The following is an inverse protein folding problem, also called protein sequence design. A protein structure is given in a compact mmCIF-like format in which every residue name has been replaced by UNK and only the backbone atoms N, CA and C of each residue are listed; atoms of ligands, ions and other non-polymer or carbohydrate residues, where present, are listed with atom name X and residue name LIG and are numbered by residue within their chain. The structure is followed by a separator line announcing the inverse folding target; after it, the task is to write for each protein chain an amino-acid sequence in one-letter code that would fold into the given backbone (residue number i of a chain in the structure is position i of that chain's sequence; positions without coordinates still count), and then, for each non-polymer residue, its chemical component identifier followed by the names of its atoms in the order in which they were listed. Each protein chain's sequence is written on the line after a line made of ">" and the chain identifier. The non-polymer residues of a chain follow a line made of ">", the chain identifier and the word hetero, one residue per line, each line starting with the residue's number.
data_IF_267906748453
#
_entry.id   IF_267906748453
#
_cell.length_a   1.000
_cell.length_b   1.000
_cell.length_c   1.000
_cell.angle_alpha   90.00
_cell.angle_beta   90.00
_cell.angle_gamma   90.00
#
_symmetry.space_group_name_H-M   'P 1'
#
loop_
_entity.id
_entity.type
_entity.pdbx_description
1 polymer ?
#
# COMPACT_ATOMS: atom_id res chain seq x y z
N UNK A 1 -21.68 -5.18 -2.32
CA UNK A 1 -21.95 -6.09 -2.75
C UNK A 1 -20.77 -7.19 -3.13
N UNK A 2 -19.73 -6.86 -4.40
CA UNK A 2 -18.57 -6.96 -4.85
C UNK A 2 -17.30 -7.45 -3.54
N UNK A 3 -17.24 -6.41 -2.82
CA UNK A 3 -16.19 -6.43 -1.98
C UNK A 3 -16.45 -7.75 -1.19
N UNK A 4 -17.50 -8.19 -0.08
CA UNK A 4 -18.49 -8.69 0.41
C UNK A 4 -18.14 -10.23 -0.17
N UNK A 5 -18.20 -10.21 -1.65
CA UNK A 5 -18.19 -11.56 -2.52
C UNK A 5 -16.43 -11.95 -2.40
N UNK A 6 -16.19 -10.76 -2.65
CA UNK A 6 -14.53 -11.08 -2.45
C UNK A 6 -14.00 -11.47 -1.56
N UNK A 7 -14.37 -11.40 -0.40
CA UNK A 7 -14.16 -11.32 0.67
C UNK A 7 -14.26 -13.25 1.25
N UNK A 8 -15.59 -13.30 1.01
CA UNK A 8 -16.06 -14.88 1.05
C UNK A 8 -15.54 -15.84 0.11
N UNK A 9 -15.16 -15.15 -1.25
CA UNK A 9 -14.06 -15.88 -2.09
C UNK A 9 -12.70 -16.18 -1.88
N UNK A 10 -11.90 -15.25 -1.15
CA UNK A 10 -10.75 -15.47 -1.11
C UNK A 10 -10.49 -16.38 0.54
N UNK A 11 -12.07 -16.31 1.63
CA UNK A 11 -11.95 -17.04 2.38
C UNK A 11 -11.24 -16.74 3.63
N UNK A 12 -10.46 -15.88 3.38
CA UNK A 12 -9.65 -14.45 4.86
C UNK A 12 -10.93 -14.88 6.00
N UNK A 13 -10.33 -14.96 6.79
CA UNK A 13 -11.19 -14.96 7.94
C UNK A 13 -11.76 -13.44 8.50
N UNK A 14 -12.73 -13.02 9.43
CA UNK A 14 -12.93 -11.67 9.79
C UNK A 14 -12.80 -11.77 11.39
N UNK A 15 -12.39 -13.12 11.85
CA UNK A 15 -12.20 -13.10 13.46
C UNK A 15 -10.74 -13.18 13.66
N UNK A 16 -9.65 -13.21 12.98
CA UNK A 16 -8.03 -13.27 12.88
C UNK A 16 -7.39 -12.84 11.95
N UNK A 17 -6.49 -11.90 12.28
CA UNK A 17 -5.33 -11.72 11.23
C UNK A 17 -4.70 -12.82 10.28
N UNK A 18 -4.65 -13.05 8.93
CA UNK A 18 -4.32 -13.80 8.19
C UNK A 18 -2.58 -14.27 8.39
N UNK A 19 -2.29 -15.56 8.38
CA UNK A 19 -0.54 -15.63 8.13
C UNK A 19 -0.20 -15.32 6.47
N UNK A 20 0.86 -15.04 6.63
CA UNK A 20 1.39 -15.05 4.77
C UNK A 20 0.92 -16.14 4.09
N UNK A 21 1.46 -17.35 4.95
CA UNK A 21 0.86 -18.65 4.01
C UNK A 21 -0.29 -18.74 3.86
N UNK A 22 -0.88 -18.46 4.52
CA UNK A 22 -2.81 -17.92 4.33
C UNK A 22 -3.37 -16.97 2.90
N UNK A 23 -2.32 -16.05 3.08
CA UNK A 23 -2.35 -15.57 1.53
C UNK A 23 -2.14 -15.82 0.37
N UNK A 24 -0.59 -16.26 0.83
CA UNK A 24 -0.44 -17.15 -0.49
C UNK A 24 -1.35 -18.25 -0.65
N UNK A 25 -1.80 -19.24 -0.51
CA UNK A 25 -2.41 -20.29 -0.68
C UNK A 25 -4.31 -19.17 -1.21
N UNK A 26 -4.20 -18.53 -0.67
CA UNK A 26 -5.38 -17.60 -1.36
C UNK A 26 -5.08 -17.03 -2.87
N UNK A 27 -4.44 -15.96 -2.67
CA UNK A 27 -4.00 -15.61 -3.78
C UNK A 27 -3.44 -16.28 -5.50
N UNK A 28 -2.29 -17.58 -4.80
CA UNK A 28 -2.08 -18.36 -5.62
C UNK A 28 -3.39 -19.03 -6.72
N UNK A 29 -4.80 -19.17 -5.97
CA UNK A 29 -5.74 -19.50 -6.80
C UNK A 29 -6.15 -18.60 -8.09
N UNK A 30 -5.46 -17.46 -7.62
CA UNK A 30 -6.00 -15.67 -9.03
C UNK A 30 -4.50 -15.68 -9.64
N UNK A 31 -3.61 -16.86 -9.39
CA UNK A 31 -1.75 -16.25 -9.92
C UNK A 31 -1.70 -15.13 -9.04
N UNK A 32 -1.66 -15.06 -7.94
CA UNK A 32 -1.19 -13.62 -7.17
C UNK A 32 -0.63 -14.02 -5.96
N UNK A 33 0.72 -13.73 -5.62
CA UNK A 33 1.32 -14.01 -4.19
C UNK A 33 1.26 -13.03 -3.29
N UNK A 34 2.02 -13.36 -2.58
CA UNK A 34 2.24 -12.33 -1.26
C UNK A 34 3.71 -12.67 -0.60
N UNK A 35 4.06 -11.47 -0.36
CA UNK A 35 5.46 -11.18 0.24
C UNK A 35 6.07 -10.72 1.41
N UNK A 36 6.19 -10.94 2.46
CA UNK A 36 6.61 -10.14 3.39
C UNK A 36 8.13 -9.33 3.86
N UNK A 37 8.22 -8.11 3.93
CA UNK A 37 9.11 -6.88 3.07
C UNK A 37 9.70 -5.97 4.73
N UNK A 38 10.64 -5.92 5.03
CA UNK A 38 10.46 -4.57 6.20
C UNK A 38 10.27 -3.34 5.87
N UNK A 39 9.74 -2.64 6.39
CA UNK A 39 9.27 -1.73 6.67
C UNK A 39 8.11 -0.79 4.93
N UNK A 40 8.92 0.43 4.74
CA UNK A 40 8.42 0.96 3.57
C UNK A 40 9.30 0.37 2.53
N UNK A 41 9.15 0.18 1.41
CA UNK A 41 10.09 0.12 0.32
C UNK A 41 10.03 0.79 -0.62
N UNK A 42 10.71 1.22 -1.69
CA UNK A 42 11.18 2.51 -2.58
C UNK A 42 9.65 2.09 -3.80
N UNK A 43 9.26 2.94 -4.12
CA UNK A 43 8.20 3.00 -5.06
C UNK A 43 8.22 2.22 -6.57
N UNK A 44 9.46 2.08 -7.03
CA UNK A 44 10.17 1.19 -8.22
C UNK A 44 9.77 -0.18 -7.56
N UNK A 45 10.71 -0.64 -6.30
CA UNK A 45 10.38 -2.22 -6.08
C UNK A 45 9.34 -2.05 -6.00
N UNK A 46 8.12 -1.45 -5.60
CA UNK A 46 6.40 -1.99 -4.93
C UNK A 46 6.10 -2.34 -6.11
N UNK A 47 6.18 -1.40 -7.52
CA UNK A 47 5.60 -1.44 -8.66
C UNK A 47 6.45 -2.53 -9.45
N UNK A 48 7.49 -3.37 -9.07
CA UNK A 48 7.81 -4.24 -9.75
C UNK A 48 7.23 -5.70 -9.30
N UNK A 49 7.13 -5.74 -8.00
CA UNK A 49 6.54 -6.52 -7.16
C UNK A 49 4.83 -6.36 -8.02
N UNK A 50 4.25 -5.56 -7.90
CA UNK A 50 2.89 -5.65 -8.69
C UNK A 50 3.05 -6.35 -10.03
N UNK A 51 3.88 -5.56 -10.97
CA UNK A 51 3.75 -6.22 -12.25
C UNK A 51 3.74 -7.82 -11.78
N UNK A 52 5.11 -8.26 -11.53
CA UNK A 52 4.50 -9.90 -10.94
C UNK A 52 3.10 -10.71 -9.90
N UNK A 53 2.53 -9.54 -9.87
CA UNK A 53 1.28 -9.95 -9.23
C UNK A 53 1.58 -10.49 -7.89
N UNK A 54 2.78 -9.42 -6.85
CA UNK A 54 2.80 -9.83 -6.07
C UNK A 54 2.57 -9.17 -4.94
N UNK A 55 1.26 -9.14 -4.26
CA UNK A 55 1.59 -8.41 -2.81
C UNK A 55 2.47 -7.96 -1.80
N UNK A 56 2.80 -7.23 -1.88
CA UNK A 56 3.88 -6.64 -0.35
C UNK A 56 3.18 -6.31 0.55
N UNK A 57 3.73 -6.77 2.20
CA UNK A 57 3.32 -7.28 3.35
C UNK A 57 3.96 -6.61 4.05
N UNK A 58 3.81 -5.34 4.89
CA UNK A 58 5.20 -5.11 6.15
C UNK A 58 5.42 -5.38 6.82
N UNK A 59 6.31 -6.10 7.61
CA UNK A 59 6.07 -7.55 9.15
C UNK A 59 5.75 -6.77 9.78
N UNK A 60 6.05 -5.27 10.24
CA UNK A 60 5.90 -4.68 11.06
C UNK A 60 3.86 -4.01 10.79
N UNK A 61 3.28 -4.56 12.20
CA UNK A 61 1.89 -4.66 12.03
C UNK A 61 1.36 -3.48 12.63
N UNK A 62 0.63 -2.26 12.27
CA UNK A 62 -0.10 -1.27 13.32
C UNK A 62 -0.50 -1.73 14.60
N UNK A 63 0.10 -0.69 15.60
CA UNK A 63 -0.23 -0.91 17.11
C UNK A 63 -2.34 -0.81 17.10
N UNK A 64 -2.59 -1.25 18.14
CA UNK A 64 -3.81 -1.26 18.45
C UNK A 64 -4.29 0.51 18.68
N UNK A 65 -3.18 1.23 19.33
CA UNK A 65 -3.45 2.60 19.37
C UNK A 65 -3.36 3.44 18.24
N UNK A 66 -3.18 2.92 17.34
CA UNK A 66 -3.18 3.55 15.63
C UNK A 66 -3.65 3.12 14.21
N UNK A 67 -4.73 2.18 15.28
CA UNK A 67 -5.09 1.47 14.20
C UNK A 67 -5.57 1.64 12.98
N UNK A 68 -6.45 2.97 13.09
CA UNK A 68 -6.84 4.38 11.75
C UNK A 68 -5.09 4.27 11.03
N UNK A 69 -4.52 4.06 11.22
CA UNK A 69 -2.71 4.57 10.82
C UNK A 69 -2.06 3.47 10.69
N UNK A 70 -1.18 3.34 9.43
CA UNK A 70 -0.41 2.18 9.39
C UNK A 70 0.71 2.96 8.53
N UNK A 71 2.25 3.07 9.13
CA UNK A 71 3.33 3.99 8.61
C UNK A 71 3.95 2.60 6.90
N UNK A 72 3.36 1.37 6.98
CA UNK A 72 3.72 1.02 5.58
C UNK A 72 2.09 -0.23 5.38
N UNK A 73 1.79 -0.49 4.19
CA UNK A 73 1.03 -1.51 4.14
C UNK A 73 1.23 -2.82 5.02
N UNK A 74 0.40 -3.04 6.13
CA UNK A 74 0.88 -4.12 6.92
C UNK A 74 -0.56 -5.35 6.19
N UNK A 75 -0.59 -6.49 6.96
CA UNK A 75 -1.20 -7.68 6.77
C UNK A 75 -2.72 -7.28 6.97
N UNK A 76 -3.23 -6.05 7.27
CA UNK A 76 -4.51 -6.10 7.99
C UNK A 76 -4.84 -5.03 6.84
N UNK A 77 -4.18 -4.32 6.10
CA UNK A 77 -4.14 -3.25 5.29
C UNK A 77 -4.37 -4.55 3.83
N UNK A 78 -3.65 -5.56 3.39
CA UNK A 78 -3.56 -6.30 2.80
C UNK A 78 -4.73 -7.00 2.08
N UNK A 79 -5.17 -7.68 3.81
CA UNK A 79 -6.02 -8.64 3.93
C UNK A 79 -7.00 -8.33 3.66
N UNK A 80 -7.79 -7.08 4.22
CA UNK A 80 -8.93 -6.58 4.24
C UNK A 80 -8.81 -5.48 2.96
N UNK A 81 -7.95 -4.87 2.71
CA UNK A 81 -8.42 -3.67 1.54
C UNK A 81 -8.26 -4.88 0.03
N UNK A 82 -6.65 -4.76 -0.43
CA UNK A 82 -6.40 -5.17 -1.80
C UNK A 82 -7.13 -6.70 -2.16
N UNK A 83 -7.17 -7.70 -1.30
CA UNK A 83 -7.19 -9.16 -1.38
C UNK A 83 -8.42 -9.63 -1.92
N UNK A 84 -9.26 -8.76 -1.48
CA UNK A 84 -10.88 -8.90 -1.53
C UNK A 84 -11.35 -8.27 -3.43
N UNK A 85 -10.70 -7.63 -3.61
CA UNK A 85 -10.80 -6.64 -4.25
C UNK A 85 -10.47 -7.12 -5.86
N UNK A 86 -8.72 -7.99 -5.08
CA UNK A 86 -8.32 -8.46 -6.61
C UNK A 86 -8.65 -9.88 -7.26
N UNK A 87 -9.60 -10.26 -6.85
CA UNK A 87 -10.23 -11.57 -6.88
C UNK A 87 -11.13 -11.14 -8.31
N UNK A 88 -11.62 -9.73 -7.98
CA UNK A 88 -11.96 -9.18 -9.82
C UNK A 88 -10.88 -9.28 -10.41
N UNK A 89 -10.72 -9.22 -11.97
CA UNK A 89 -10.28 -9.72 -12.97
C UNK A 89 -9.38 -8.48 -13.56
N UNK A 90 -10.62 -7.89 -14.10
CA UNK A 90 -10.43 -6.25 -14.35
C UNK A 90 -9.78 -5.41 -13.12
N UNK A 91 -9.81 -5.68 -12.34
CA UNK A 91 -8.80 -4.74 -11.14
C UNK A 91 -7.55 -5.77 -11.15
N UNK A 92 -7.30 -7.19 -10.97
CA UNK A 92 -6.62 -7.98 -11.09
C UNK A 92 -5.23 -7.13 -12.26
N UNK A 93 -5.82 -7.18 -13.45
CA UNK A 93 -4.88 -6.55 -14.78
C UNK A 93 -4.84 -5.40 -15.07
N UNK A 94 -5.72 -4.39 -14.66
CA UNK A 94 -5.28 -2.93 -13.96
C UNK A 94 -4.24 -3.05 -13.14
N UNK A 95 -4.00 -3.65 -12.11
CA UNK A 95 -2.94 -3.46 -11.05
C UNK A 95 -1.96 -3.79 -11.47
N UNK A 96 -1.47 -5.06 -12.20
CA UNK A 96 -0.77 -5.69 -13.17
C UNK A 96 0.48 -4.69 -13.90
N UNK A 97 -0.65 -4.40 -14.39
CA UNK A 97 -0.58 -3.30 -15.72
C UNK A 97 -0.18 -2.05 -15.57
N UNK A 98 -0.40 -1.62 -13.94
CA UNK A 98 -0.15 -0.47 -13.46
C UNK A 98 1.28 -0.42 -13.06
N UNK A 99 1.44 -1.65 -12.22
CA UNK A 99 2.90 -2.13 -11.97
C UNK A 99 4.12 -2.41 -13.32
N UNK A 100 3.48 -2.66 -14.39
CA UNK A 100 4.87 -3.13 -15.47
C UNK A 100 4.52 -1.43 -16.14
N UNK A 101 4.30 -0.43 -15.65
CA UNK A 101 4.31 1.17 -16.38
C UNK A 101 4.98 1.89 -15.12
N UNK A 102 4.85 1.52 -13.57
CA UNK A 102 4.98 2.11 -12.71
C UNK A 102 6.77 1.86 -12.64
N UNK A 103 7.52 0.23 -13.07
CA UNK A 103 8.23 -0.49 -13.02
C UNK A 103 9.68 0.04 -13.38
N UNK A 104 9.24 0.77 -15.07
CA UNK A 104 9.53 1.62 -15.93
C UNK A 104 10.21 3.17 -15.85
N UNK A 105 9.03 3.35 -14.76
CA UNK A 105 9.25 4.73 -14.33
C UNK A 105 10.33 5.49 -13.63
N UNK A 106 10.95 6.64 -14.39
CA UNK A 106 12.16 6.85 -13.75
C UNK A 106 11.81 7.86 -12.55
N UNK A 107 12.47 7.90 -11.67
CA UNK A 107 12.74 8.53 -10.57
C UNK A 107 13.84 9.81 -10.23
N UNK A 108 13.58 10.75 -9.26
CA UNK A 108 14.56 11.66 -9.12
C UNK A 108 15.39 11.59 -7.72
N UNK A 109 16.64 12.09 -7.67
CA UNK A 109 17.21 11.95 -6.56
C UNK A 109 16.59 12.21 -5.44
N UNK A 110 15.61 13.62 -5.81
CA UNK A 110 14.72 14.08 -4.80
C UNK A 110 13.94 13.25 -4.13
N UNK A 111 12.57 12.42 -4.81
CA UNK A 111 12.49 11.04 -4.57
C UNK A 111 12.62 10.08 -3.93
N UNK A 112 13.64 9.58 -4.24
CA UNK A 112 14.69 8.86 -3.06
C UNK A 112 14.80 10.00 -2.15
N UNK A 113 15.68 10.76 -1.44
CA UNK A 113 15.80 11.44 -0.76
C UNK A 113 13.78 11.66 0.13
N UNK A 114 13.34 12.08 -0.49
CA UNK A 114 11.99 11.95 0.21
C UNK A 114 11.57 10.35 1.00
N UNK A 115 12.03 9.39 -0.23
CA UNK A 115 11.61 7.96 0.48
C UNK A 115 12.40 7.57 1.64
N UNK A 116 13.72 7.96 1.63
CA UNK A 116 14.00 7.94 2.85
C UNK A 116 13.94 8.38 4.40
N UNK A 117 13.63 9.56 3.95
CA UNK A 117 12.68 10.25 5.06
C UNK A 117 11.24 9.65 5.55
N UNK A 118 11.00 9.28 4.59
CA UNK A 118 9.26 8.82 4.98
C UNK A 118 9.81 7.61 5.49
N UNK A 119 10.64 6.50 5.15
CA UNK A 119 11.05 5.18 5.80
C UNK A 119 11.60 5.44 7.14
N UNK A 120 12.42 6.41 7.66
CA UNK A 120 12.87 6.59 8.61
C UNK A 120 12.12 7.28 9.55
N UNK A 121 10.42 8.06 8.79
CA UNK A 121 9.30 8.49 10.16
C UNK A 121 8.97 7.44 10.50
N UNK A 122 8.59 6.60 9.17
CA UNK A 122 7.78 4.91 9.54
C UNK A 122 8.62 4.20 10.57
N UNK A 123 10.03 3.69 10.77
CA UNK A 123 10.35 3.36 11.45
C UNK A 123 10.48 3.98 12.96
N UNK A 124 10.45 5.51 13.40
CA UNK A 124 10.43 5.68 14.46
C UNK A 124 9.04 5.75 14.97
N UNK A 125 8.02 5.79 14.32
CA UNK A 125 6.49 5.79 14.72
C UNK A 125 6.24 4.32 14.96
N UNK A 126 6.84 3.73 14.38
CA UNK A 126 6.93 2.21 15.02
C UNK A 126 7.48 1.53 16.30
N UNK A 127 8.33 2.31 17.10
CA UNK A 127 8.70 1.77 17.84
C UNK A 127 8.47 2.42 19.36
N UNK A 128 8.12 1.05 19.81
CA UNK A 128 7.10 1.44 21.25
C UNK A 128 7.69 2.54 22.47
N UNK A 129 8.48 2.95 22.13
CA UNK A 129 9.07 4.29 22.92
C UNK A 129 9.85 5.44 22.18
N UNK A 130 9.38 5.62 21.27
CA UNK A 130 10.29 6.58 19.92
C UNK A 130 10.23 7.89 20.98
N UNK A 131 11.05 8.90 20.54
CA UNK A 131 11.48 9.64 21.34
C UNK A 131 10.68 11.00 20.71
N UNK A 132 9.63 11.80 21.06
CA UNK A 132 8.24 12.72 20.68
C UNK A 132 9.26 13.60 19.83
N UNK A 133 10.85 14.14 20.28
CA UNK A 133 11.80 15.19 19.44
C UNK A 133 12.33 14.64 18.08
N UNK A 134 12.37 13.31 18.16
CA UNK A 134 13.02 12.61 16.68
C UNK A 134 11.76 12.38 15.79
N UNK A 135 10.63 12.31 16.59
CA UNK A 135 9.46 12.04 15.66
C UNK A 135 9.20 13.43 14.92
N UNK A 136 9.26 14.41 15.72
CA UNK A 136 9.01 15.83 15.26
C UNK A 136 10.23 16.02 14.31
N UNK A 137 11.19 15.77 14.81
CA UNK A 137 12.46 16.38 14.03
C UNK A 137 11.97 15.81 12.48
N UNK A 138 12.23 14.19 12.09
CA UNK A 138 11.33 13.62 10.79
C UNK A 138 10.30 13.82 10.47
N UNK A 139 9.60 14.33 11.07
CA UNK A 139 8.19 14.65 10.36
C UNK A 139 8.35 15.84 9.88
N UNK A 140 8.76 17.19 10.44
CA UNK A 140 9.59 17.99 9.61
C UNK A 140 10.53 17.90 8.44
N UNK A 141 11.23 17.04 8.94
CA UNK A 141 12.12 16.54 7.27
C UNK A 141 11.10 16.32 6.08
N UNK A 142 10.23 15.38 6.43
CA UNK A 142 9.55 14.63 5.68
C UNK A 142 8.47 15.86 4.52
N UNK A 143 8.29 17.23 5.66
CA UNK A 143 7.44 17.77 4.89
C UNK A 143 8.31 19.25 4.29
N UNK A 144 9.50 19.32 4.85
CA UNK A 144 10.48 19.60 4.07
C UNK A 144 10.85 19.29 2.80
N UNK A 145 11.20 18.35 2.60
CA UNK A 145 11.44 16.48 1.10
C UNK A 145 10.25 17.42 0.41
N UNK A 146 9.46 17.51 0.86
CA UNK A 146 8.10 17.56 0.47
C UNK A 146 7.77 18.75 -0.67
N UNK A 147 7.92 20.01 0.52
CA UNK A 147 7.90 21.36 -0.23
C UNK A 147 9.24 21.70 -1.15
N UNK A 148 10.22 20.84 -1.03
CA UNK A 148 11.22 21.22 -1.91
C UNK A 148 11.60 20.09 -3.39
N UNK A 149 10.53 19.07 -3.22
CA UNK A 149 10.32 18.49 -4.60
C UNK A 149 10.57 19.07 -5.72
N UNK A 150 9.74 20.10 -6.12
CA UNK A 150 9.60 20.53 -7.48
C UNK A 150 9.10 20.11 -8.39
N UNK A 151 9.14 19.73 -9.54
CA UNK A 151 8.82 19.11 -10.94
C UNK A 151 9.08 17.91 -10.50
N UNK A 152 6.93 17.32 -10.46
CA UNK A 152 7.28 15.51 -10.25
C UNK A 152 8.04 14.76 -10.88
N UNK A 153 8.35 13.96 -10.70
CA UNK A 153 9.41 13.08 -11.96
C UNK A 153 8.15 11.83 -12.21
N UNK A 154 8.43 10.73 -13.28
CA UNK A 154 7.59 9.62 -13.48
C UNK A 154 6.82 9.21 -12.42
N UNK A 155 7.44 8.61 -11.87
CA UNK A 155 7.65 7.66 -10.72
C UNK A 155 6.85 8.45 -9.65
N UNK A 156 6.70 9.69 -9.56
CA UNK A 156 6.02 10.50 -8.45
C UNK A 156 4.57 10.93 -9.30
N UNK A 157 4.32 11.02 -10.22
CA UNK A 157 3.26 11.24 -11.25
C UNK A 157 2.62 9.69 -10.56
N UNK A 158 3.11 8.61 -11.17
CA UNK A 158 2.78 7.34 -10.97
C UNK A 158 1.98 7.26 -9.50
N UNK A 159 2.81 7.71 -8.56
CA UNK A 159 2.54 6.72 -7.44
C UNK A 159 1.24 7.94 -6.78
N UNK A 160 1.24 9.03 -7.08
CA UNK A 160 0.23 10.26 -6.76
C UNK A 160 -1.39 9.22 -7.69
N UNK A 161 -1.32 9.14 -8.70
CA UNK A 161 -2.43 8.06 -9.71
C UNK A 161 -2.67 6.89 -8.82
N UNK A 162 -1.87 6.51 -8.49
CA UNK A 162 -1.68 5.09 -7.36
C UNK A 162 -2.20 5.37 -6.50
N UNK A 163 -2.06 6.18 -5.34
CA UNK A 163 -3.02 6.61 -3.73
C UNK A 163 -4.22 6.83 -4.62
N UNK A 164 -4.62 7.71 -5.46
CA UNK A 164 -6.17 8.45 -5.75
C UNK A 164 -6.65 7.03 -6.33
N UNK A 165 -6.42 5.90 -6.92
CA UNK A 165 -7.44 5.19 -7.59
C UNK A 165 -7.31 4.06 -6.36
N UNK A 166 -6.31 3.14 -6.41
CA UNK A 166 -5.83 2.45 -6.06
C UNK A 166 -6.27 1.83 -4.76
N UNK A 167 -5.67 3.04 -3.87
CA UNK A 167 -5.54 3.40 -2.20
C UNK A 167 -7.15 4.04 -2.05
N UNK A 168 -7.56 5.05 -2.18
CA UNK A 168 -8.85 6.23 -2.12
C UNK A 168 -9.40 6.01 -3.21
N UNK A 169 -9.64 4.97 -4.47
CA UNK A 169 -10.63 5.32 -5.39
C UNK A 169 -11.77 4.98 -4.73
N UNK A 170 -13.14 5.66 -5.71
CA UNK A 170 -14.24 5.97 -5.89
C UNK A 170 -14.82 5.49 -7.06
N UNK A 171 -16.13 4.55 -7.35
CA UNK A 171 -17.10 4.75 -8.77
C UNK A 171 -17.88 4.57 -8.65
N UNK A 172 -18.95 4.83 -9.12
CA UNK A 172 -19.90 5.69 -9.57
C UNK A 172 -20.82 7.16 -9.31
N UNK A 173 -22.36 6.95 -9.62
CA UNK A 173 -22.29 8.61 -9.91
C UNK A 173 -21.74 9.16 -8.69
N UNK A 174 -21.87 10.41 -8.44
CA UNK A 174 -21.44 10.87 -7.43
C UNK A 174 -22.00 11.81 -6.25
N UNK A 175 -23.92 11.33 -6.96
CA UNK A 175 -24.94 11.09 -5.12
C UNK A 175 -24.66 9.84 -4.45
N UNK A 176 -24.12 8.74 -4.98
CA UNK A 176 -23.86 7.60 -3.94
C UNK A 176 -22.51 6.75 -4.71
N UNK A 177 -21.75 7.39 -4.36
CA UNK A 177 -20.33 6.95 -5.22
C UNK A 177 -20.39 6.07 -3.63
N UNK A 178 -19.03 4.35 -4.68
CA UNK A 178 -18.88 3.41 -3.47
C UNK A 178 -17.32 3.04 -3.79
N UNK A 179 -16.55 2.56 -3.14
CA UNK A 179 -15.93 2.52 -2.47
C UNK A 179 -15.08 1.51 -3.41
N UNK A 180 -13.83 1.70 -3.46
CA UNK A 180 -13.07 0.03 -4.16
C UNK A 180 -11.41 0.59 -3.53
N UNK A 181 -11.16 2.06 -3.50
CA UNK A 181 -10.01 2.16 -3.13
C UNK A 181 -9.36 1.18 -1.90
N UNK A 182 -8.30 0.21 -1.45
CA UNK A 182 -8.06 -0.39 -0.19
C UNK A 182 -7.71 0.11 0.75
N UNK A 183 -7.03 1.35 0.96
CA UNK A 183 -6.68 2.32 1.91
C UNK A 183 -8.35 3.10 2.78
N UNK A 184 -9.43 3.01 1.76
CA UNK A 184 -10.61 2.95 2.42
C UNK A 184 -11.51 1.83 2.91
N UNK A 185 -10.77 0.77 2.25
CA UNK A 185 -11.29 -0.70 3.06
C UNK A 185 -11.10 -1.16 4.45
N UNK A 186 -9.80 -0.73 4.93
CA UNK A 186 -8.90 -1.08 5.72
C UNK A 186 -8.66 -0.23 6.93
#
# INVERSE_FOLDING_TARGET
>A
KVYFQGLLNTGISFERIPRIQEMNDILGKIDWGAVAVDGFIPPAAFMEFQAYKVLVIACDMRQIHHIEYTPAPDIVHEAAGHAPIIVDREYSEYLQRFGEVGAKAMSSKKDFELYQAIRHLSILKERPNADAKEVDEATKLVEHRQKTLGEPSEMALLSRLHWWTVEYGLIGPLESPKIYGAGLLS
#
